data_IF_371962785850
#
_entry.id   IF_371962785850
#
_cell.length_a   1.000
_cell.length_b   1.000
_cell.length_c   1.000
_cell.angle_alpha   90.00
_cell.angle_beta   90.00
_cell.angle_gamma   90.00
#
_symmetry.space_group_name_H-M   'P 1'
#
loop_
_entity.id
_entity.type
_entity.pdbx_description
1 polymer ?
#
# COMPACT_ATOMS: atom_id res chain seq x y z
N UNK A 1 6.46 -14.21 11.66
CA UNK A 1 6.26 -12.74 11.62
C UNK A 1 5.27 -11.42 11.24
N UNK A 2 4.87 -11.81 10.22
CA UNK A 2 3.38 -11.19 9.20
C UNK A 2 2.13 -11.47 9.70
N UNK A 3 1.86 -12.66 10.34
CA UNK A 3 0.69 -13.85 10.35
C UNK A 3 -0.41 -12.85 10.68
N UNK A 4 -0.15 -11.64 11.82
CA UNK A 4 -1.73 -11.32 12.72
C UNK A 4 -1.49 -10.56 11.25
N UNK A 5 -0.73 -9.40 10.93
CA UNK A 5 -1.18 -8.71 9.10
C UNK A 5 -1.83 -9.32 8.31
N UNK A 6 -1.20 -10.35 7.77
CA UNK A 6 -2.12 -11.03 6.57
C UNK A 6 -3.47 -11.78 7.10
N UNK A 7 -3.59 -12.27 8.66
CA UNK A 7 -5.23 -12.81 9.08
C UNK A 7 -5.96 -11.15 8.92
N UNK A 8 -5.31 -10.20 9.61
CA UNK A 8 -6.09 -8.84 9.20
C UNK A 8 -6.70 -8.32 7.76
N UNK A 9 -5.87 -8.60 6.74
CA UNK A 9 -5.94 -7.96 5.93
C UNK A 9 -6.68 -9.14 5.16
N UNK A 10 -6.77 -10.54 5.16
CA UNK A 10 -7.73 -11.58 5.01
C UNK A 10 -9.17 -11.38 5.44
N UNK A 11 -9.25 -10.99 6.95
CA UNK A 11 -10.34 -10.64 7.77
C UNK A 11 -11.16 -9.06 6.75
N UNK A 12 -10.01 -8.28 6.60
CA UNK A 12 -10.81 -6.86 5.34
C UNK A 12 -11.43 -7.76 4.06
N UNK A 13 -10.50 -8.04 3.53
CA UNK A 13 -11.57 -9.15 2.33
C UNK A 13 -12.70 -9.84 2.48
N UNK A 14 -12.66 -10.20 3.53
CA UNK A 14 -14.09 -11.23 3.70
C UNK A 14 -15.22 -10.03 4.07
N UNK A 15 -15.25 -9.03 5.06
CA UNK A 15 -15.97 -8.12 5.24
C UNK A 15 -16.11 -7.57 4.25
N UNK A 16 -14.86 -7.15 3.23
CA UNK A 16 -15.63 -6.04 1.73
C UNK A 16 -16.62 -6.76 0.90
N UNK A 17 -16.07 -8.05 0.85
CA UNK A 17 -16.88 -8.94 -0.05
C UNK A 17 -18.75 -9.27 -0.04
N UNK A 18 -19.10 -8.98 1.26
CA UNK A 18 -20.23 -9.29 2.56
C UNK A 18 -20.82 -7.52 2.37
N UNK A 19 -20.51 -6.91 1.42
CA UNK A 19 -21.20 -5.20 1.53
C UNK A 19 -21.91 -5.62 0.20
N UNK A 20 -23.31 -5.58 0.10
CA UNK A 20 -23.74 -5.16 -0.97
C UNK A 20 -24.22 -3.99 -0.99
N UNK A 21 -23.21 -2.75 -2.28
CA UNK A 21 -23.36 -2.06 -2.82
C UNK A 21 -24.39 -1.16 -2.98
N UNK A 22 -25.49 -2.04 -3.69
CA UNK A 22 -26.35 -1.87 -4.76
C UNK A 22 -27.77 -1.15 -3.42
N UNK A 23 -27.64 -1.78 -1.87
CA UNK A 23 -28.45 -1.53 -1.34
C UNK A 23 -28.46 -0.26 -0.13
N UNK A 24 -26.78 0.65 -0.49
CA UNK A 24 -26.52 1.55 0.31
C UNK A 24 -26.94 2.61 0.07
N UNK A 25 -27.09 4.16 0.92
CA UNK A 25 -28.18 5.09 0.74
C UNK A 25 -26.51 6.47 0.48
N UNK A 26 -26.68 7.52 -0.16
CA UNK A 26 -25.60 8.11 -0.26
C UNK A 26 -24.96 8.41 0.64
N UNK A 27 -25.64 8.65 2.31
CA UNK A 27 -25.01 9.11 3.27
C UNK A 27 -24.13 7.49 3.55
N UNK A 28 -24.28 6.21 3.43
CA UNK A 28 -23.74 5.20 4.01
C UNK A 28 -22.47 4.84 3.02
N UNK A 29 -22.73 5.44 1.49
CA UNK A 29 -21.61 5.76 0.82
C UNK A 29 -20.84 6.57 0.72
N UNK A 30 -20.70 7.56 1.12
CA UNK A 30 -19.82 8.87 2.10
C UNK A 30 -18.91 8.26 3.14
N UNK A 31 -19.59 7.01 4.34
CA UNK A 31 -19.16 6.64 5.17
C UNK A 31 -18.11 5.52 4.67
N UNK A 32 -18.79 4.83 3.94
CA UNK A 32 -17.90 3.39 3.34
C UNK A 32 -16.47 3.93 2.70
N UNK A 33 -16.60 5.28 2.05
CA UNK A 33 -15.33 5.62 1.32
C UNK A 33 -14.27 6.41 2.56
N UNK A 34 -14.57 6.97 3.88
CA UNK A 34 -14.19 7.21 4.42
C UNK A 34 -13.16 6.06 5.29
N UNK A 35 -14.34 4.81 5.50
CA UNK A 35 -13.72 3.83 6.33
C UNK A 35 -12.84 3.27 5.25
N UNK A 36 -13.20 3.40 4.14
CA UNK A 36 -11.87 2.83 2.75
C UNK A 36 -10.34 3.21 3.12
N UNK A 37 -10.73 4.56 3.17
CA UNK A 37 -9.71 5.87 2.90
C UNK A 37 -8.43 5.59 4.55
N UNK A 38 -9.25 5.54 5.49
CA UNK A 38 -8.89 5.29 6.87
C UNK A 38 -7.65 3.90 6.78
N UNK A 39 -8.52 3.03 6.36
CA UNK A 39 -7.60 1.53 6.08
C UNK A 39 -6.70 1.75 5.29
N UNK A 40 -7.07 2.10 3.65
CA UNK A 40 -5.96 2.65 2.86
C UNK A 40 -4.77 3.76 3.49
N UNK A 41 -4.91 3.68 4.45
CA UNK A 41 -3.80 5.28 4.89
C UNK A 41 -2.75 4.34 5.96
N UNK A 42 -3.42 3.43 6.88
CA UNK A 42 -2.80 2.31 7.85
C UNK A 42 -1.78 1.66 7.15
N UNK A 43 -2.14 0.91 5.75
CA UNK A 43 -1.17 0.36 5.17
C UNK A 43 -0.46 0.86 4.43
N UNK A 44 -0.99 2.21 3.91
CA UNK A 44 0.10 2.73 2.58
C UNK A 44 1.32 3.57 3.34
N UNK A 45 1.32 4.06 4.74
CA UNK A 45 2.49 4.23 5.69
C UNK A 45 3.61 3.00 5.52
N UNK A 46 3.06 2.00 6.48
CA UNK A 46 3.64 0.68 5.89
C UNK A 46 4.21 0.02 4.43
N UNK A 47 3.51 0.43 3.13
CA UNK A 47 4.21 -0.02 2.10
C UNK A 47 5.67 0.68 1.88
N UNK A 48 4.87 2.33 2.39
CA UNK A 48 6.28 3.69 2.05
C UNK A 48 7.64 2.82 2.52
N UNK A 49 7.80 2.45 3.31
CA UNK A 49 8.67 2.56 5.05
C UNK A 49 9.33 0.62 4.34
N UNK A 50 8.43 -0.06 3.86
CA UNK A 50 8.83 -1.33 2.89
C UNK A 50 9.24 -1.32 1.61
N UNK A 51 8.87 -0.32 0.96
CA UNK A 51 10.03 0.28 -0.28
C UNK A 51 11.02 0.56 0.14
N UNK A 52 11.34 1.54 1.09
CA UNK A 52 12.14 1.88 1.26
C UNK A 52 13.37 0.80 1.62
N UNK A 53 13.05 -0.21 2.61
CA UNK A 53 13.94 -0.97 3.02
C UNK A 53 14.04 -1.72 1.93
N UNK A 54 13.13 -2.14 1.00
CA UNK A 54 13.84 -2.91 -0.56
C UNK A 54 14.75 -2.33 -1.20
N UNK A 55 14.68 -0.66 -1.71
CA UNK A 55 16.04 -0.18 -2.28
C UNK A 55 16.97 0.24 -1.34
N UNK A 56 17.27 -0.10 -0.15
CA UNK A 56 18.32 -0.33 0.77
C UNK A 56 18.96 -1.68 0.48
N UNK A 57 18.04 -2.36 0.47
CA UNK A 57 18.62 -3.78 0.55
C UNK A 57 18.71 -4.36 -1.07
N UNK A 58 18.46 -3.22 -2.17
CA UNK A 58 18.57 -3.84 -3.57
C UNK A 58 18.10 -5.44 -3.71
N UNK A 59 16.68 -5.02 -3.05
CA UNK A 59 16.28 -6.28 -3.18
C UNK A 59 15.50 -7.00 -4.16
N UNK A 60 15.31 -5.76 -5.01
CA UNK A 60 14.25 -5.79 -6.20
C UNK A 60 15.05 -6.11 -7.47
N UNK A 61 16.42 -5.94 -7.26
CA UNK A 61 17.71 -6.22 -8.35
C UNK A 61 17.62 -7.71 -8.50
N UNK A 62 17.23 -8.46 -9.57
CA UNK A 62 17.12 -10.03 -10.38
C UNK A 62 16.22 -10.01 -10.76
N UNK A 63 14.79 -9.48 -10.22
CA UNK A 63 13.52 -9.30 -10.17
C UNK A 63 12.89 -8.98 -11.58
N UNK A 64 13.95 -9.08 -12.76
CA UNK A 64 13.43 -8.30 -14.04
C UNK A 64 13.51 -6.76 -14.12
N UNK A 65 12.79 -6.07 -13.55
CA UNK A 65 12.54 -4.96 -13.76
C UNK A 65 14.38 -3.88 -13.35
N UNK A 66 14.45 -2.74 -14.08
CA UNK A 66 15.14 -1.83 -14.12
C UNK A 66 15.51 -1.04 -13.08
N UNK A 67 15.08 -0.54 -12.56
CA UNK A 67 14.16 0.55 -11.31
C UNK A 67 13.42 0.03 -10.01
N UNK A 68 14.02 0.30 -8.88
CA UNK A 68 12.51 0.45 -7.32
C UNK A 68 11.70 0.71 -7.95
N UNK A 69 11.31 1.92 -8.85
CA UNK A 69 9.60 2.16 -9.43
C UNK A 69 9.52 1.11 -10.09
N UNK A 70 10.11 0.27 -10.77
CA UNK A 70 9.39 -0.56 -12.25
C UNK A 70 8.94 -1.60 -11.33
N UNK A 71 10.26 -2.13 -10.63
CA UNK A 71 9.66 -3.35 -9.50
C UNK A 71 8.22 -3.22 -8.63
N UNK A 72 8.36 -2.19 -8.01
CA UNK A 72 6.75 -1.61 -7.32
C UNK A 72 5.83 -1.33 -8.62
N UNK A 73 6.08 -0.94 -9.44
CA UNK A 73 4.65 -1.03 -10.12
C UNK A 73 4.60 -2.23 -10.58
N UNK A 74 5.45 -3.49 -10.82
CA UNK A 74 4.96 -4.58 -11.45
C UNK A 74 4.48 -5.37 -10.22
N UNK A 75 5.37 -5.66 -8.83
CA UNK A 75 4.56 -6.11 -7.77
C UNK A 75 3.08 -5.49 -7.36
N UNK A 76 2.86 -4.38 -7.71
CA UNK A 76 1.55 -3.86 -6.88
C UNK A 76 0.18 -3.57 -8.18
N UNK A 77 0.75 -4.31 -9.26
CA UNK A 77 -0.30 -3.61 -10.36
C UNK A 77 -0.56 -2.43 -10.33
N UNK A 78 0.41 -1.64 -10.02
CA UNK A 78 -0.06 0.10 -10.11
C UNK A 78 0.48 0.72 -11.48
N UNK A 79 0.28 1.79 -11.70
CA UNK A 79 0.66 2.73 -12.99
C UNK A 79 1.92 3.05 -12.35
N UNK A 80 2.82 3.02 -13.35
CA UNK A 80 4.76 3.60 -13.09
C UNK A 80 4.56 5.05 -12.30
N UNK A 81 3.60 5.90 -12.51
CA UNK A 81 3.78 7.54 -11.50
C UNK A 81 3.41 7.13 -10.77
N UNK A 82 2.42 6.18 -10.03
CA UNK A 82 2.23 6.17 -8.63
C UNK A 82 3.22 5.31 -7.79
N UNK A 83 3.65 4.62 -8.49
CA UNK A 83 5.20 3.70 -7.74
C UNK A 83 6.12 4.66 -7.69
N UNK A 84 5.98 5.27 -8.47
CA UNK A 84 7.53 6.45 -8.41
C UNK A 84 7.16 7.73 -7.30
N UNK A 85 6.27 7.93 -7.39
CA UNK A 85 5.32 9.01 -5.46
C UNK A 85 5.73 8.41 -3.92
N UNK A 86 5.50 6.71 -4.58
CA UNK A 86 5.49 6.11 -3.16
C UNK A 86 7.28 6.15 -2.98
N UNK A 87 8.00 5.43 -4.28
CA UNK A 87 9.46 5.54 -4.09
C UNK A 87 10.26 6.79 -3.46
N UNK A 88 9.53 7.85 -4.05
CA UNK A 88 9.79 9.36 -3.53
C UNK A 88 10.27 10.01 -2.12
N UNK A 89 8.30 9.38 -1.81
CA UNK A 89 8.33 9.68 -0.05
C UNK A 89 9.15 8.61 0.70
N UNK A 90 9.77 7.39 0.05
CA UNK A 90 10.31 6.33 0.74
C UNK A 90 11.69 7.02 0.69
N UNK A 91 12.76 7.59 -0.09
CA UNK A 91 13.68 8.36 -0.32
C UNK A 91 13.61 9.38 0.95
N UNK A 92 12.43 10.48 0.42
CA UNK A 92 12.55 11.61 1.89
C UNK A 92 12.70 10.98 3.12
N UNK A 93 11.95 9.84 3.92
CA UNK A 93 11.45 9.37 4.85
C UNK A 93 12.64 8.94 5.39
N UNK A 94 13.65 8.37 4.70
CA UNK A 94 15.16 8.16 5.27
C UNK A 94 15.77 9.62 5.39
N UNK A 95 15.66 10.49 4.65
CA UNK A 95 16.78 11.77 5.05
C UNK A 95 16.19 12.68 6.34
N UNK A 96 14.78 11.60 7.36
CA UNK A 96 14.77 12.80 8.11
C UNK A 96 15.34 12.38 9.49
N UNK A 97 15.78 13.36 10.31
CA UNK A 97 16.82 12.78 11.61
C UNK A 97 15.69 11.78 12.32
N UNK A 98 16.32 10.90 12.89
CA UNK A 98 15.87 10.10 13.55
C UNK A 98 15.91 10.85 15.30
N UNK A 99 15.44 11.26 15.37
CA UNK A 99 14.67 12.21 17.04
C UNK A 99 14.80 10.53 17.68
#
# INVERSE_FOLDING_TARGET
>A
MFDELKDAVIHLREVTLRIDVDVIDGKAAAELVRISEDARRAVDSLRTVAVGQVERTNGWKGEGAKSISEWLAIETDCAHYEAQSVVVLANQLQHLPVT
#
